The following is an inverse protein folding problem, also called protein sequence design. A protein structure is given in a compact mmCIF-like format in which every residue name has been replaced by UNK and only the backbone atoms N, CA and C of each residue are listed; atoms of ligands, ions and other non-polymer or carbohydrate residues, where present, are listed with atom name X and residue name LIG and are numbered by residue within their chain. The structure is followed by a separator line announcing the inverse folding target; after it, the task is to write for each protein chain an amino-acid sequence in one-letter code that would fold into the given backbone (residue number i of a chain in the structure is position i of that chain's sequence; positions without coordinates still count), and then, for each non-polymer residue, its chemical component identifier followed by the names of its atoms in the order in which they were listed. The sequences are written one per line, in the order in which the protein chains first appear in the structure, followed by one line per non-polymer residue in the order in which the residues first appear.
data_IF_037861850623
#
_entry.id   IF_037861850623
#
_cell.length_a   1.000
_cell.length_b   1.000
_cell.length_c   1.000
_cell.angle_alpha   90.00
_cell.angle_beta   90.00
_cell.angle_gamma   90.00
#
_symmetry.space_group_name_H-M   'P 1'
#
loop_
_entity.id
_entity.type
_entity.pdbx_description
1 polymer ?
#
# COMPACT_ATOMS: atom_id res chain seq x y z
N UNK A 1 -65.68 24.00 21.15
CA UNK A 1 -65.16 25.66 20.99
C UNK A 1 -64.88 25.82 19.69
N UNK A 2 -65.31 26.71 19.33
CA UNK A 2 -64.78 27.71 18.48
C UNK A 2 -63.79 27.18 17.37
N UNK A 3 -63.12 27.66 16.10
CA UNK A 3 -63.40 28.23 14.80
C UNK A 3 -62.28 27.98 14.16
N UNK A 4 -62.97 27.38 12.84
CA UNK A 4 -61.87 27.35 11.66
C UNK A 4 -61.81 29.09 11.24
N UNK A 5 -60.58 29.52 11.31
CA UNK A 5 -60.47 30.90 9.85
C UNK A 5 -59.22 30.46 9.29
N UNK A 6 -58.74 30.65 7.83
CA UNK A 6 -58.71 32.14 6.94
C UNK A 6 -57.65 32.71 6.95
N UNK A 7 -56.59 32.73 6.12
CA UNK A 7 -56.68 33.15 4.66
C UNK A 7 -55.29 33.93 4.54
N UNK A 8 -55.00 33.64 2.47
CA UNK A 8 -54.20 34.80 2.09
C UNK A 8 -53.40 35.54 2.58
N UNK A 9 -52.68 35.59 1.54
CA UNK A 9 -51.98 37.22 0.88
C UNK A 9 -50.95 37.65 1.71
N UNK A 10 -49.08 37.64 1.44
CA UNK A 10 -49.35 38.94 0.82
C UNK A 10 -48.18 38.47 -0.64
N UNK A 11 -48.49 38.86 -2.09
CA UNK A 11 -47.49 39.17 -2.94
C UNK A 11 -47.02 40.79 -3.50
N UNK A 12 -45.91 40.53 -4.18
CA UNK A 12 -45.76 41.74 -5.07
C UNK A 12 -44.34 42.55 -4.10
N UNK A 13 -43.35 43.43 -4.44
CA UNK A 13 -42.91 43.83 -5.64
C UNK A 13 -41.68 44.21 -5.53
N UNK A 14 -40.87 43.95 -6.67
CA UNK A 14 -39.96 44.97 -7.61
C UNK A 14 -38.68 44.80 -7.13
N UNK A 15 -36.97 44.70 -7.51
CA UNK A 15 -36.46 45.50 -8.58
C UNK A 15 -35.94 45.34 -9.71
N UNK A 16 -36.10 45.38 -10.66
CA UNK A 16 -35.51 44.90 -11.67
C UNK A 16 -34.15 45.83 -12.11
N UNK A 17 -32.70 45.18 -12.40
CA UNK A 17 -31.85 46.35 -13.00
C UNK A 17 -30.96 45.22 -14.06
N UNK A 18 -31.12 46.24 -15.47
CA UNK A 18 -31.00 45.85 -17.09
C UNK A 18 -29.24 46.07 -16.81
N UNK A 19 -28.96 45.42 -17.76
CA UNK A 19 -27.70 45.88 -18.72
C UNK A 19 -28.11 44.66 -19.81
N UNK A 20 -28.31 45.25 -20.95
CA UNK A 20 -27.83 44.62 -22.19
C UNK A 20 -27.31 45.75 -22.98
N UNK A 21 -26.06 45.37 -23.65
CA UNK A 21 -25.13 45.80 -24.48
C UNK A 21 -24.91 45.04 -25.58
N UNK A 22 -25.28 45.27 -26.93
CA UNK A 22 -24.91 44.71 -28.27
C UNK A 22 -24.91 45.93 -29.32
N UNK A 23 -23.67 46.31 -29.86
CA UNK A 23 -23.08 46.59 -30.56
C UNK A 23 -22.11 46.04 -31.62
N UNK A 24 -22.35 45.44 -32.89
CA UNK A 24 -21.72 45.33 -34.19
C UNK A 24 -20.12 45.24 -34.04
N UNK A 25 -19.85 44.13 -34.99
CA UNK A 25 -18.62 43.53 -35.49
C UNK A 25 -18.48 44.55 -36.57
N UNK A 26 -17.05 45.49 -36.58
CA UNK A 26 -16.66 45.22 -37.77
C UNK A 26 -14.78 45.78 -38.04
N UNK A 27 -14.01 45.43 -38.39
CA UNK A 27 -12.66 45.18 -38.89
C UNK A 27 -11.40 45.16 -37.59
N UNK A 28 -10.66 43.79 -38.40
CA UNK A 28 -9.29 44.50 -38.48
C UNK A 28 -8.62 43.77 -37.32
N UNK A 29 -8.18 42.74 -37.74
CA UNK A 29 -6.52 42.34 -37.07
C UNK A 29 -7.09 41.20 -35.95
N UNK A 30 -6.62 39.89 -36.25
CA UNK A 30 -6.21 38.92 -35.46
C UNK A 30 -5.13 38.81 -35.01
N UNK A 31 -4.94 39.30 -33.58
CA UNK A 31 -3.95 39.40 -32.73
C UNK A 31 -4.40 37.59 -32.43
N UNK A 32 -2.99 36.93 -32.26
CA UNK A 32 -2.90 35.73 -31.71
C UNK A 32 -2.71 36.37 -30.16
N UNK A 33 -4.02 36.32 -29.23
CA UNK A 33 -3.82 36.50 -28.22
C UNK A 33 -3.17 35.13 -27.63
N UNK A 34 -1.62 34.92 -27.00
CA UNK A 34 -0.97 33.68 -26.09
C UNK A 34 -1.87 33.94 -24.95
N UNK A 35 -2.80 32.56 -24.97
CA UNK A 35 -2.70 32.02 -23.99
C UNK A 35 -2.10 32.14 -22.58
N UNK A 36 -2.20 33.31 -21.19
CA UNK A 36 -1.09 32.87 -19.95
C UNK A 36 -0.72 31.84 -19.25
N UNK A 37 0.38 31.55 -20.03
CA UNK A 37 0.92 30.19 -19.72
C UNK A 37 0.60 30.01 -18.02
N UNK A 38 -0.16 29.17 -17.82
CA UNK A 38 -0.28 28.72 -16.42
C UNK A 38 0.61 28.59 -15.63
N UNK A 39 1.13 29.51 -14.36
CA UNK A 39 1.96 29.13 -13.90
C UNK A 39 2.52 27.83 -13.23
N UNK A 40 4.03 27.43 -13.75
CA UNK A 40 3.88 25.96 -13.30
C UNK A 40 3.42 25.67 -12.21
N UNK A 41 2.66 25.03 -11.67
CA UNK A 41 2.18 24.42 -10.51
C UNK A 41 3.37 24.45 -9.72
N UNK A 42 3.47 25.07 -8.32
CA UNK A 42 5.02 25.41 -7.64
C UNK A 42 5.38 23.24 -7.26
N UNK A 43 6.98 22.94 -6.48
CA UNK A 43 7.11 21.93 -6.06
C UNK A 43 5.87 22.29 -5.19
N UNK A 44 4.83 21.09 -4.69
CA UNK A 44 4.10 21.14 -3.35
C UNK A 44 5.21 20.78 -2.25
N UNK A 45 5.25 21.35 -1.29
CA UNK A 45 6.27 20.88 -0.66
C UNK A 45 6.01 19.07 -0.53
N UNK A 46 6.82 18.32 -0.43
CA UNK A 46 6.76 17.02 -0.28
C UNK A 46 6.41 16.60 1.53
N UNK A 47 5.59 16.40 2.03
CA UNK A 47 5.95 16.57 3.48
C UNK A 47 6.70 15.61 4.19
N UNK A 48 7.20 16.12 5.53
CA UNK A 48 8.52 15.59 5.62
C UNK A 48 8.28 14.50 6.12
N UNK A 49 9.38 13.30 5.49
CA UNK A 49 8.77 11.76 6.05
C UNK A 49 9.20 11.51 7.00
N UNK A 50 8.60 10.96 8.12
CA UNK A 50 8.84 10.68 9.41
C UNK A 50 10.16 10.13 9.47
N UNK A 51 11.18 11.07 10.81
CA UNK A 51 12.40 10.28 10.40
C UNK A 51 12.19 9.17 11.65
N UNK A 52 13.15 8.20 11.49
CA UNK A 52 13.59 6.95 12.64
C UNK A 52 14.34 7.78 13.61
N UNK A 53 14.18 7.38 15.17
CA UNK A 53 14.43 7.82 16.47
C UNK A 53 16.00 7.12 16.12
N UNK A 54 16.93 7.71 16.99
CA UNK A 54 18.22 6.54 17.45
C UNK A 54 18.01 5.63 17.49
N UNK A 55 17.43 5.25 18.82
CA UNK A 55 17.16 3.97 19.54
C UNK A 55 16.68 2.83 18.54
N UNK A 56 15.59 3.57 17.69
CA UNK A 56 14.90 2.86 16.35
C UNK A 56 16.08 2.51 15.06
N UNK A 57 16.82 3.16 15.26
CA UNK A 57 18.22 3.11 13.65
C UNK A 57 18.80 1.73 14.05
N UNK A 58 18.52 1.01 13.07
CA UNK A 58 19.42 -0.75 12.64
C UNK A 58 20.31 -0.43 11.99
N UNK A 59 21.70 -0.90 12.09
CA UNK A 59 22.85 -0.94 11.48
C UNK A 59 22.87 -1.12 10.27
N UNK A 60 22.04 -1.78 10.11
CA UNK A 60 21.93 -2.48 8.12
C UNK A 60 21.03 -1.43 7.54
N UNK A 61 20.00 -0.82 8.65
CA UNK A 61 19.10 0.44 7.49
C UNK A 61 18.30 -0.53 7.09
N UNK A 62 16.75 -0.58 7.43
CA UNK A 62 15.46 -1.38 6.67
C UNK A 62 15.56 -0.45 5.29
N UNK A 63 16.26 -0.58 4.15
CA UNK A 63 16.06 0.47 3.43
C UNK A 63 14.78 -0.30 2.15
N UNK A 64 13.88 0.38 2.35
CA UNK A 64 12.01 -0.29 1.71
C UNK A 64 12.78 0.62 0.48
N UNK A 65 12.25 0.00 -0.48
CA UNK A 65 12.17 0.81 -1.75
C UNK A 65 10.95 1.03 -1.49
N UNK A 66 9.99 2.63 -2.20
CA UNK A 66 8.79 3.01 -2.23
C UNK A 66 7.96 2.06 -2.89
N UNK A 67 6.87 1.47 -2.49
CA UNK A 67 5.99 0.63 -2.72
C UNK A 67 4.52 1.65 -2.61
N UNK A 68 4.20 2.04 -3.87
CA UNK A 68 2.94 3.43 -4.15
C UNK A 68 2.09 2.60 -3.07
N UNK A 69 1.36 3.06 -2.57
CA UNK A 69 0.05 3.31 -2.35
C UNK A 69 -1.25 4.03 -3.14
N UNK A 70 -1.52 3.55 -4.34
CA UNK A 70 -2.45 4.62 -4.96
C UNK A 70 -3.79 4.33 -4.49
N UNK A 71 -5.02 3.55 -3.67
CA UNK A 71 -5.97 3.94 -3.11
C UNK A 71 -6.15 4.69 -1.93
N UNK A 72 -4.85 4.69 -1.12
CA UNK A 72 -4.94 5.13 0.22
C UNK A 72 -4.34 6.83 -0.26
N UNK A 73 -3.70 6.72 -1.42
CA UNK A 73 -3.12 8.27 -1.68
C UNK A 73 -4.17 9.19 -2.70
N UNK A 74 -5.42 8.36 -3.36
CA UNK A 74 -6.24 8.67 -3.74
C UNK A 74 -7.61 9.45 -2.07
N UNK A 75 -8.04 8.67 -1.18
CA UNK A 75 -8.27 9.17 0.16
C UNK A 75 -7.71 10.31 0.62
N UNK A 76 -6.50 10.21 0.72
CA UNK A 76 -5.91 11.18 1.16
C UNK A 76 -5.96 12.44 0.39
N UNK A 77 -6.22 12.22 -0.82
CA UNK A 77 -5.98 13.91 -1.68
C UNK A 77 -8.21 14.30 -1.76
N UNK A 78 -8.57 13.44 -1.72
CA UNK A 78 -10.22 14.10 -2.18
C UNK A 78 -10.51 14.50 -0.82
N UNK A 79 -10.14 13.86 0.60
CA UNK A 79 -11.04 13.72 2.04
C UNK A 79 -10.75 13.87 2.55
N UNK A 80 -9.37 13.98 2.75
CA UNK A 80 -7.96 14.26 3.76
C UNK A 80 -7.67 13.69 4.92
N UNK A 81 -8.67 12.66 4.37
CA UNK A 81 -9.29 11.12 5.58
C UNK A 81 -8.75 9.75 5.05
N UNK A 82 -7.83 8.91 5.68
CA UNK A 82 -7.32 7.91 5.25
C UNK A 82 -8.30 6.86 6.45
N UNK A 83 -8.84 5.64 5.69
CA UNK A 83 -9.29 4.67 6.86
C UNK A 83 -8.49 3.15 6.57
N UNK A 84 -8.29 3.27 7.70
CA UNK A 84 -7.18 1.76 7.95
C UNK A 84 -7.72 0.32 8.55
N UNK A 85 -8.07 -0.70 8.03
CA UNK A 85 -8.69 -1.95 8.10
C UNK A 85 -7.43 -2.67 8.86
N UNK A 86 -7.10 -2.66 10.32
CA UNK A 86 -5.96 -3.21 11.16
C UNK A 86 -6.51 -4.65 11.70
N UNK A 87 -5.99 -6.05 10.74
CA UNK A 87 -6.45 -7.44 10.93
C UNK A 87 -5.35 -8.06 11.39
N UNK A 88 -5.75 -9.22 11.80
CA UNK A 88 -4.53 -10.04 12.68
C UNK A 88 -4.23 -10.54 13.87
N UNK A 89 -3.49 -10.47 14.60
CA UNK A 89 -3.08 -10.98 16.04
C UNK A 89 -3.69 -9.35 16.66
N UNK A 90 -4.47 -9.61 17.80
CA UNK A 90 -4.69 -8.23 18.08
C UNK A 90 -3.64 -7.36 18.84
N UNK A 91 -3.47 -6.44 18.92
CA UNK A 91 -3.01 -5.24 19.13
C UNK A 91 -3.59 -5.06 20.34
N UNK A 92 -3.00 -5.04 21.81
CA UNK A 92 -3.70 -4.77 22.99
C UNK A 92 -2.95 -2.98 22.82
N UNK A 93 -4.24 -2.43 22.91
CA UNK A 93 -4.28 -1.22 23.55
C UNK A 93 -3.96 -0.98 25.04
N UNK A 94 -2.63 -0.77 25.58
CA UNK A 94 -2.64 -0.51 27.10
C UNK A 94 -3.00 0.94 27.72
N UNK A 95 -3.80 0.82 28.68
CA UNK A 95 -4.15 2.36 28.99
C UNK A 95 -2.87 2.79 29.23
N UNK A 96 -2.65 4.56 29.43
CA UNK A 96 -1.69 5.49 29.69
C UNK A 96 -1.55 6.45 28.44
N UNK A 97 -0.84 7.61 28.37
CA UNK A 97 -0.54 8.67 27.86
C UNK A 97 -0.03 8.10 26.72
N UNK A 98 0.89 7.32 26.69
CA UNK A 98 2.14 6.46 25.71
C UNK A 98 1.92 5.04 25.69
N UNK A 99 0.69 4.61 26.06
CA UNK A 99 0.47 3.69 25.72
C UNK A 99 -0.32 2.29 25.21
N UNK A 100 -0.80 3.31 23.63
CA UNK A 100 -0.92 2.82 22.33
C UNK A 100 -0.39 1.22 22.00
N UNK A 101 -0.82 0.94 21.20
CA UNK A 101 -0.21 0.09 20.68
C UNK A 101 0.50 -0.07 19.62
N UNK A 102 1.29 -0.24 18.57
CA UNK A 102 2.03 0.14 17.22
C UNK A 102 0.96 0.92 16.68
N UNK A 103 -0.30 0.68 16.34
CA UNK A 103 -1.52 1.13 15.42
C UNK A 103 -1.46 2.69 16.17
N UNK A 104 -1.67 2.64 17.27
CA UNK A 104 -2.21 4.55 18.01
C UNK A 104 -1.07 5.12 17.94
N UNK A 105 0.42 4.66 17.91
CA UNK A 105 1.72 5.19 17.68
C UNK A 105 1.88 5.57 16.57
N UNK A 106 1.67 4.82 15.75
CA UNK A 106 1.69 4.96 14.01
C UNK A 106 0.72 5.95 13.83
N UNK A 107 -0.54 5.63 14.25
CA UNK A 107 -1.59 7.02 13.79
C UNK A 107 -0.96 8.80 14.25
N UNK A 108 -0.45 8.61 15.54
CA UNK A 108 -0.10 9.88 15.96
C UNK A 108 1.54 10.55 15.28
N UNK A 109 2.10 9.73 14.88
CA UNK A 109 3.00 9.73 13.66
C UNK A 109 3.09 9.99 12.53
N UNK A 110 1.64 9.67 11.69
CA UNK A 110 1.76 9.89 10.61
C UNK A 110 0.88 11.26 10.29
N UNK A 111 -0.10 11.30 11.47
CA UNK A 111 -0.60 12.56 11.47
C UNK A 111 0.10 13.83 11.62
N UNK A 112 0.93 13.47 12.61
CA UNK A 112 2.06 14.46 12.63
C UNK A 112 2.95 15.19 11.63
N UNK A 113 3.03 14.01 10.99
CA UNK A 113 4.30 14.21 9.48
C UNK A 113 3.02 14.92 8.99
N UNK A 114 2.14 14.46 8.30
CA UNK A 114 1.63 14.64 7.38
C UNK A 114 0.12 15.95 7.57
N UNK A 115 0.64 17.22 7.58
CA UNK A 115 -0.74 18.14 8.08
C UNK A 115 -2.00 18.10 7.62
N UNK A 116 -3.22 18.43 8.39
CA UNK A 116 -4.30 17.95 8.13
C UNK A 116 -5.03 16.51 7.56
N UNK A 117 -3.84 15.41 7.74
CA UNK A 117 -4.32 14.00 8.12
C UNK A 117 -5.35 13.51 8.62
N UNK A 118 -6.34 13.18 8.40
CA UNK A 118 -7.18 12.28 9.86
C UNK A 118 -6.78 10.75 9.04
N UNK A 119 -6.51 10.14 10.06
CA UNK A 119 -6.32 8.46 10.33
C UNK A 119 -6.89 7.94 11.05
N UNK A 120 -8.08 7.42 10.31
CA UNK A 120 -8.89 6.09 11.33
C UNK A 120 -8.68 5.26 11.45
N UNK A 121 -7.97 4.45 12.39
CA UNK A 121 -7.85 2.72 12.37
C UNK A 121 -8.64 2.09 13.14
N UNK A 122 -9.74 1.10 11.97
CA UNK A 122 -10.56 -0.03 12.38
C UNK A 122 -10.07 -1.19 12.72
N UNK A 123 -9.65 -1.63 14.14
CA UNK A 123 -9.13 -2.61 14.75
C UNK A 123 -10.62 -3.79 14.67
N UNK A 124 -9.50 -4.90 14.07
CA UNK A 124 -10.55 -6.19 13.81
C UNK A 124 -9.62 -7.36 13.99
N UNK A 125 -8.71 -7.07 15.18
CA UNK A 125 -7.36 -7.94 15.22
C UNK A 125 -8.13 -9.42 16.12
N UNK A 126 -7.63 -10.66 16.21
CA UNK A 126 -8.42 -11.52 16.66
C UNK A 126 -6.71 -12.43 17.39
N UNK A 127 -6.69 -12.70 18.40
CA UNK A 127 -5.47 -13.42 19.02
C UNK A 127 -5.71 -14.53 18.56
N UNK A 128 -4.22 -15.42 18.15
CA UNK A 128 -3.79 -16.59 17.23
C UNK A 128 -4.82 -17.05 16.31
N UNK A 129 -5.50 -16.30 15.41
CA UNK A 129 -6.03 -16.42 13.79
C UNK A 129 -5.13 -16.82 13.14
N UNK A 130 -5.44 -17.74 12.46
CA UNK A 130 -4.71 -18.32 11.23
C UNK A 130 -4.99 -17.66 10.37
N UNK A 131 -4.15 -17.20 8.78
CA UNK A 131 -4.32 -16.59 7.31
C UNK A 131 -5.70 -17.23 6.95
N UNK A 132 -5.72 -18.68 6.82
CA UNK A 132 -6.90 -19.46 6.08
C UNK A 132 -8.55 -18.83 7.05
N UNK A 133 -8.37 -18.65 8.38
CA UNK A 133 -9.29 -18.21 9.07
C UNK A 133 -9.96 -16.71 9.16
N UNK A 134 -8.60 -15.76 8.69
CA UNK A 134 -8.74 -14.50 9.11
C UNK A 134 -9.25 -13.48 7.07
N UNK A 135 -8.89 -14.91 6.47
CA UNK A 135 -9.40 -14.19 4.82
C UNK A 135 -10.76 -13.82 4.49
N UNK A 136 -11.53 -14.97 5.19
CA UNK A 136 -12.98 -15.53 4.92
C UNK A 136 -13.30 -13.76 5.56
N UNK A 137 -13.00 -13.71 6.93
CA UNK A 137 -13.83 -12.20 8.05
C UNK A 137 -13.23 -11.15 7.16
N UNK A 138 -12.01 -11.02 6.32
CA UNK A 138 -11.63 -9.66 5.95
C UNK A 138 -12.30 -9.47 5.17
N UNK A 139 -12.76 -10.51 4.29
CA UNK A 139 -13.87 -9.55 2.84
C UNK A 139 -15.20 -8.92 3.58
N UNK A 140 -15.92 -9.63 4.38
CA UNK A 140 -16.56 -9.31 5.28
C UNK A 140 -16.23 -7.80 5.72
N UNK A 141 -15.17 -7.60 6.70
CA UNK A 141 -14.72 -6.49 7.37
C UNK A 141 -14.36 -5.60 6.18
N UNK A 142 -13.98 -5.84 4.82
CA UNK A 142 -13.98 -4.99 3.89
C UNK A 142 -15.08 -3.72 3.62
N UNK A 143 -16.36 -5.08 3.44
CA UNK A 143 -17.21 -4.83 3.12
C UNK A 143 -18.33 -4.17 3.86
N UNK A 144 -17.81 -4.25 5.34
CA UNK A 144 -18.70 -3.10 6.14
C UNK A 144 -17.57 -1.68 6.64
N UNK A 145 -16.67 -1.66 6.31
CA UNK A 145 -15.62 -0.84 7.10
C UNK A 145 -14.98 0.07 5.47
N UNK A 146 -15.08 -0.46 4.18
CA UNK A 146 -14.62 0.24 3.51
C UNK A 146 -13.43 0.78 3.58
N UNK A 147 -12.27 0.37 3.82
CA UNK A 147 -10.98 0.79 4.02
C UNK A 147 -10.39 0.82 2.65
N UNK A 148 -9.05 2.16 3.06
CA UNK A 148 -8.36 2.37 1.85
C UNK A 148 -7.43 1.27 1.60
N UNK A 149 -6.79 0.86 2.85
CA UNK A 149 -6.08 0.31 3.26
C UNK A 149 -5.80 -0.81 4.52
N UNK A 150 -5.34 -2.22 4.71
CA UNK A 150 -5.66 -3.21 5.39
C UNK A 150 -4.09 -3.39 5.80
N UNK A 151 -4.26 -3.20 6.70
CA UNK A 151 -3.05 -3.25 7.78
C UNK A 151 -2.79 -4.74 8.48
N UNK A 152 -2.33 -5.54 7.87
CA UNK A 152 -2.42 -7.06 8.07
C UNK A 152 -1.35 -7.89 8.78
N UNK A 153 -1.19 -7.67 10.25
CA UNK A 153 -0.62 -8.86 10.51
C UNK A 153 -0.56 -10.47 10.41
N UNK A 154 0.43 -11.03 9.94
CA UNK A 154 0.33 -12.48 9.30
C UNK A 154 1.52 -13.00 10.16
N UNK A 155 1.17 -14.79 10.47
CA UNK A 155 2.25 -15.71 10.30
C UNK A 155 3.09 -16.07 11.54
N UNK A 156 2.65 -15.34 12.41
CA UNK A 156 3.06 -15.56 14.07
C UNK A 156 2.30 -17.17 14.49
N UNK A 157 0.86 -16.45 14.50
CA UNK A 157 0.00 -17.93 14.88
C UNK A 157 -0.11 -19.15 13.66
N UNK A 158 -0.33 -19.26 12.55
CA UNK A 158 0.28 -19.80 11.65
C UNK A 158 1.92 -20.59 11.32
N UNK A 159 3.08 -19.77 11.88
CA UNK A 159 4.10 -20.64 12.20
C UNK A 159 3.87 -21.49 13.61
N UNK A 160 3.56 -20.68 14.72
CA UNK A 160 3.09 -21.75 16.07
C UNK A 160 2.28 -22.83 15.47
N UNK A 161 1.62 -22.90 14.74
CA UNK A 161 0.33 -24.08 14.94
C UNK A 161 1.03 -25.06 13.79
N UNK A 162 2.49 -24.65 12.87
CA UNK A 162 3.23 -25.02 12.30
C UNK A 162 2.28 -25.48 10.53
N UNK A 163 1.78 -24.12 9.73
CA UNK A 163 1.10 -24.14 8.99
C UNK A 163 2.05 -24.30 7.93
N UNK A 164 1.98 -25.37 6.81
CA UNK A 164 2.69 -25.31 5.73
C UNK A 164 3.09 -24.03 4.88
N UNK A 165 4.22 -24.00 4.71
CA UNK A 165 4.30 -22.12 4.11
C UNK A 165 4.37 -21.97 2.77
N UNK A 166 3.80 -23.11 2.07
CA UNK A 166 3.45 -22.92 0.36
C UNK A 166 1.78 -22.88 0.77
N UNK A 167 0.74 -23.43 1.71
CA UNK A 167 -0.31 -23.29 2.00
C UNK A 167 -0.69 -21.62 2.51
N UNK A 168 0.20 -21.34 3.66
CA UNK A 168 0.28 -19.86 4.04
C UNK A 168 0.53 -19.40 3.11
N UNK A 169 1.55 -18.94 1.55
CA UNK A 169 1.93 -18.22 0.75
C UNK A 169 0.54 -18.15 -0.54
N UNK A 170 -0.13 -18.96 -0.04
CA UNK A 170 -1.00 -19.29 -1.20
C UNK A 170 -2.28 -18.00 -0.45
N UNK A 171 -2.57 -18.54 0.15
CA UNK A 171 -4.07 -17.73 1.31
C UNK A 171 -3.37 -16.61 1.20
N UNK A 172 -2.48 -15.74 1.83
CA UNK A 172 -2.26 -14.41 1.75
C UNK A 172 -1.90 -14.38 0.29
N UNK A 173 -1.17 -14.60 -0.46
CA UNK A 173 -1.43 -14.24 -2.39
C UNK A 173 -3.16 -14.13 -2.45
N UNK A 174 -3.52 -14.81 -2.35
CA UNK A 174 -4.84 -14.92 -3.30
C UNK A 174 -5.67 -13.69 -2.57
N UNK A 175 -5.70 -13.73 -0.99
CA UNK A 175 -6.57 -12.38 -0.44
C UNK A 175 -5.53 -11.10 -0.87
N UNK A 176 -4.36 -10.70 -0.85
CA UNK A 176 -3.95 -9.51 -1.67
C UNK A 176 -4.38 -9.39 -2.59
N UNK A 177 -4.29 -10.49 -3.78
CA UNK A 177 -5.15 -10.20 -4.97
C UNK A 177 -6.60 -9.68 -4.76
N UNK A 178 -7.28 -10.73 -3.85
CA UNK A 178 -8.63 -10.00 -3.47
C UNK A 178 -9.10 -8.66 -3.07
N UNK A 179 -7.75 -7.87 -2.36
CA UNK A 179 -7.72 -6.74 -2.25
C UNK A 179 -7.63 -5.90 -2.60
N UNK A 180 -6.61 -5.46 -3.61
CA UNK A 180 -5.93 -4.85 -4.98
C UNK A 180 -7.13 -4.65 -6.02
N UNK A 181 -7.84 -6.34 -6.14
CA UNK A 181 -8.85 -5.85 -7.19
C UNK A 181 -10.36 -5.35 -6.94
N UNK A 182 -10.31 -5.10 -5.39
CA UNK A 182 -11.15 -4.19 -4.70
C UNK A 182 -10.81 -2.74 -4.27
N UNK A 183 -9.64 -1.78 -4.56
CA UNK A 183 -9.21 -1.41 -4.65
C UNK A 183 -8.43 -0.80 -3.23
N UNK A 184 -8.69 -1.38 -2.58
CA UNK A 184 -7.62 -1.85 -1.40
C UNK A 184 -6.10 -2.07 -1.12
N UNK A 185 -5.76 -0.97 -0.88
CA UNK A 185 -4.03 -1.11 -0.39
C UNK A 185 -3.77 -2.11 0.42
N UNK A 186 -2.58 -2.98 0.28
CA UNK A 186 -2.06 -3.72 1.26
C UNK A 186 -0.70 -3.79 1.94
N UNK A 187 -1.14 -3.55 3.20
CA UNK A 187 0.36 -3.41 4.29
C UNK A 187 0.45 -4.79 4.69
N UNK A 188 1.77 -5.58 4.75
CA UNK A 188 1.93 -6.69 5.62
C UNK A 188 2.81 -6.69 6.73
N UNK A 189 2.18 -6.91 7.88
CA UNK A 189 3.01 -6.86 8.81
C UNK A 189 3.35 -7.77 9.19
N UNK A 190 5.04 -8.30 9.38
CA UNK A 190 5.30 -10.05 9.14
C UNK A 190 5.38 -10.25 10.73
N UNK A 191 5.97 -11.57 10.69
CA UNK A 191 6.11 -12.28 11.85
C UNK A 191 6.63 -11.38 13.01
N UNK A 192 5.86 -12.02 14.21
CA UNK A 192 7.16 -11.21 15.62
C UNK A 192 8.60 -11.31 15.73
N UNK A 193 9.22 -11.17 16.35
CA UNK A 193 10.81 -11.55 16.86
C UNK A 193 10.48 -12.36 18.33
N UNK A 194 11.00 -13.69 18.57
CA UNK A 194 10.81 -14.19 19.22
C UNK A 194 12.40 -14.88 19.88
N UNK A 195 13.22 -14.49 20.66
CA UNK A 195 14.43 -15.41 20.34
C UNK A 195 14.12 -16.80 21.05
N UNK A 196 13.52 -17.35 21.54
CA UNK A 196 13.52 -18.90 21.57
C UNK A 196 12.73 -19.67 20.38
N UNK A 197 12.58 -18.39 19.46
CA UNK A 197 11.80 -18.83 18.51
C UNK A 197 12.73 -19.12 16.83
N UNK A 198 14.08 -18.21 17.57
CA UNK A 198 14.48 -17.64 16.29
C UNK A 198 15.42 -18.30 14.99
N UNK A 199 15.53 -19.31 16.09
CA UNK A 199 16.07 -20.98 15.04
C UNK A 199 14.78 -22.04 14.45
N UNK A 200 13.47 -21.70 15.08
CA UNK A 200 12.72 -22.57 14.44
C UNK A 200 12.61 -22.88 13.06
N UNK A 201 12.15 -24.15 12.62
CA UNK A 201 12.13 -24.34 11.14
C UNK A 201 10.70 -23.43 10.68
N UNK A 202 9.83 -24.02 11.37
CA UNK A 202 8.72 -23.19 10.56
C UNK A 202 8.56 -21.62 11.16
N UNK A 203 9.08 -21.69 11.84
CA UNK A 203 9.09 -19.88 11.79
C UNK A 203 9.85 -19.14 11.12
N UNK A 204 10.96 -19.54 10.79
CA UNK A 204 11.45 -18.87 9.66
C UNK A 204 10.91 -19.54 8.67
N UNK A 205 10.38 -20.69 8.11
CA UNK A 205 9.48 -21.07 6.70
C UNK A 205 8.36 -19.97 6.51
N UNK A 206 7.62 -19.34 7.29
CA UNK A 206 7.25 -18.53 7.60
C UNK A 206 7.40 -17.14 7.52
N UNK A 207 8.04 -17.06 8.09
CA UNK A 207 9.06 -15.28 7.66
C UNK A 207 9.49 -15.23 6.66
N UNK A 208 10.40 -16.25 5.87
CA UNK A 208 10.69 -16.14 4.37
C UNK A 208 9.34 -16.09 3.47
N UNK A 209 8.27 -16.78 3.78
CA UNK A 209 6.88 -16.76 2.83
C UNK A 209 6.18 -15.55 3.13
N UNK A 210 6.04 -14.56 4.06
CA UNK A 210 5.83 -13.68 3.74
C UNK A 210 6.48 -12.40 2.99
N UNK A 211 7.70 -12.78 2.78
CA UNK A 211 8.68 -11.84 2.04
C UNK A 211 8.55 -11.97 1.06
N UNK A 212 8.19 -13.52 0.33
CA UNK A 212 8.48 -13.84 -0.37
C UNK A 212 6.92 -13.55 -1.37
N UNK A 213 5.71 -13.83 -0.68
CA UNK A 213 4.46 -12.68 -1.38
C UNK A 213 4.93 -11.13 -1.23
N UNK A 214 5.51 -10.32 -0.30
CA UNK A 214 5.89 -9.45 -0.39
C UNK A 214 5.64 -8.65 -1.54
N UNK A 215 7.18 -9.58 -2.08
CA UNK A 215 7.87 -9.28 -3.23
C UNK A 215 6.96 -9.76 -4.69
N UNK A 216 6.79 -10.43 -4.44
CA UNK A 216 5.77 -10.87 -5.41
C UNK A 216 4.18 -10.83 -6.24
N UNK A 217 3.82 -10.22 -5.07
CA UNK A 217 2.87 -9.22 -5.38
C UNK A 217 3.21 -7.93 -5.04
N UNK A 218 4.49 -7.16 -4.76
CA UNK A 218 4.87 -5.94 -5.12
C UNK A 218 3.66 -5.21 -4.14
N UNK A 219 3.93 -5.64 -2.54
CA UNK A 219 3.04 -4.96 -1.38
C UNK A 219 3.95 -4.56 -0.71
N UNK A 220 3.57 -3.86 0.14
CA UNK A 220 4.40 -3.07 1.27
C UNK A 220 4.91 -4.36 2.33
N UNK A 221 5.99 -4.24 2.58
CA UNK A 221 5.75 -5.47 4.17
C UNK A 221 6.83 -4.36 5.57
N UNK A 222 6.02 -4.31 6.06
CA UNK A 222 6.85 -4.36 7.73
C UNK A 222 7.79 -5.08 7.96
N UNK A 223 9.00 -4.96 8.11
CA UNK A 223 10.05 -5.62 8.51
C UNK A 223 10.14 -6.00 10.31
N UNK A 224 9.08 -6.19 11.09
CA UNK A 224 8.70 -6.47 12.08
C UNK A 224 9.74 -6.65 12.96
N UNK A 225 9.90 -8.67 12.57
CA UNK A 225 11.18 -9.22 12.96
C UNK A 225 12.66 -8.39 13.01
N UNK A 226 12.65 -8.15 11.59
CA UNK A 226 14.53 -7.34 11.36
C UNK A 226 14.42 -6.20 12.63
N UNK A 227 13.36 -5.57 12.44
CA UNK A 227 13.69 -4.18 13.21
C UNK A 227 13.73 -4.70 14.99
N UNK A 228 12.86 -6.26 15.32
CA UNK A 228 13.10 -5.95 16.62
C UNK A 228 14.44 -6.94 17.03
N UNK A 229 14.68 -7.60 16.16
CA UNK A 229 16.23 -8.87 16.15
C UNK A 229 17.16 -7.73 16.49
N UNK A 230 16.77 -7.00 15.75
CA UNK A 230 18.67 -6.37 15.55
C UNK A 230 18.17 -5.28 17.09
N UNK A 231 17.41 -4.97 17.48
CA UNK A 231 17.38 -4.46 18.82
C UNK A 231 17.65 -4.69 19.69
N UNK A 232 17.36 -5.90 19.92
CA UNK A 232 17.52 -6.96 20.63
C UNK A 232 19.51 -7.29 20.74
N UNK A 233 19.61 -7.19 19.86
CA UNK A 233 21.27 -7.77 19.67
C UNK A 233 21.95 -7.03 20.21
N UNK A 234 21.55 -5.64 19.28
CA UNK A 234 22.22 -4.14 20.30
C UNK A 234 22.02 -4.00 21.96
N UNK A 235 20.72 -4.36 22.52
CA UNK A 235 20.62 -4.72 24.03
C UNK A 235 21.64 -5.61 24.62
N UNK A 236 22.09 -6.57 23.96
CA UNK A 236 22.66 -7.83 24.47
C UNK A 236 23.85 -6.80 24.76
N UNK A 237 24.87 -6.11 24.16
CA UNK A 237 26.20 -5.57 23.61
C UNK A 237 25.66 -4.30 24.85
N UNK A 238 24.92 -4.24 26.26
CA UNK A 238 25.13 -3.24 26.94
C UNK A 238 24.39 -3.88 28.15
N UNK A 239 25.07 -3.22 29.25
CA UNK A 239 25.24 -4.22 30.65
C UNK A 239 23.98 -4.41 31.01
N UNK A 240 23.26 -5.47 31.88
CA UNK A 240 22.19 -5.69 31.97
C UNK A 240 21.56 -5.18 33.35
N UNK A 241 20.70 -3.89 32.77
CA UNK A 241 19.65 -3.64 33.71
C UNK A 241 18.64 -4.64 33.94
N UNK A 242 18.16 -4.67 35.05
CA UNK A 242 17.24 -5.28 35.37
C UNK A 242 16.06 -5.30 34.61
N UNK A 243 15.15 -6.71 34.10
CA UNK A 243 14.19 -6.49 33.31
C UNK A 243 12.88 -6.02 33.77
N UNK A 244 12.40 -4.62 33.32
CA UNK A 244 11.48 -4.26 33.92
C UNK A 244 10.67 -5.05 32.57
N UNK A 245 9.60 -6.09 32.95
CA UNK A 245 9.23 -7.03 31.86
C UNK A 245 7.86 -6.25 30.99
N UNK A 246 7.95 -5.18 31.30
CA UNK A 246 7.07 -3.90 30.01
C UNK A 246 7.77 -3.52 29.76
N UNK A 247 9.00 -2.91 30.08
CA UNK A 247 10.16 -2.13 28.97
C UNK A 247 10.44 -2.22 27.53
N UNK A 248 10.41 -3.85 27.71
CA UNK A 248 10.66 -4.97 26.63
C UNK A 248 9.78 -4.54 24.78
N UNK A 249 8.28 -4.20 25.59
CA UNK A 249 7.37 -4.58 24.10
C UNK A 249 6.87 -3.23 23.95
N UNK A 250 7.52 -1.85 24.64
CA UNK A 250 6.75 -0.45 24.57
C UNK A 250 7.41 0.11 23.37
N UNK A 251 9.00 0.76 23.57
CA UNK A 251 10.32 0.60 22.81
C UNK A 251 10.00 -0.10 21.57
N UNK A 252 9.77 -1.68 21.07
CA UNK A 252 9.67 -2.37 20.01
C UNK A 252 8.24 -1.89 19.12
N UNK A 253 7.40 -1.94 19.65
CA UNK A 253 5.69 -1.08 19.01
C UNK A 253 6.63 -0.06 18.59
N UNK A 254 7.00 1.19 19.28
CA UNK A 254 7.52 2.76 19.03
C UNK A 254 8.32 2.43 17.71
N UNK A 255 9.13 1.59 17.48
CA UNK A 255 10.04 1.49 16.15
C UNK A 255 9.54 1.03 15.02
N UNK A 256 8.30 0.03 15.38
CA UNK A 256 7.35 -0.62 14.60
C UNK A 256 6.76 0.85 13.60
N UNK A 257 6.09 1.24 14.42
CA UNK A 257 5.16 2.12 14.44
C UNK A 257 5.87 3.25 13.35
N UNK A 258 7.39 3.83 14.14
CA UNK A 258 8.19 4.43 12.95
C UNK A 258 8.49 4.11 12.05
N UNK A 259 9.07 2.63 11.65
CA UNK A 259 9.57 2.10 10.34
C UNK A 259 7.98 1.92 9.19
N UNK A 260 6.75 2.16 10.06
CA UNK A 260 5.64 1.87 9.27
C UNK A 260 4.63 3.11 8.52
N UNK A 261 5.01 4.36 9.74
CA UNK A 261 5.00 5.20 9.22
C UNK A 261 6.09 6.29 8.17
N UNK A 262 7.24 6.02 8.33
CA UNK A 262 7.62 6.23 7.03
C UNK A 262 7.67 5.37 5.88
N UNK A 263 7.78 4.16 6.28
CA UNK A 263 7.38 3.49 4.38
C UNK A 263 5.91 3.76 4.08
N UNK A 264 4.66 3.74 4.93
CA UNK A 264 3.41 4.41 4.58
C UNK A 264 3.44 5.68 3.42
N UNK A 265 4.56 6.82 3.97
CA UNK A 265 4.84 7.98 3.53
C UNK A 265 5.43 8.09 2.39
N UNK A 266 6.40 7.22 2.41
CA UNK A 266 7.15 6.93 1.57
C UNK A 266 6.45 6.29 0.03
N UNK A 267 5.51 5.42 0.42
CA UNK A 267 4.87 4.47 -0.84
C UNK A 267 3.24 5.58 -0.99
N UNK A 268 2.82 6.94 0.00
CA UNK A 268 2.39 7.95 -0.41
C UNK A 268 2.17 8.75 -1.53
N UNK A 269 3.90 8.91 -1.47
CA UNK A 269 4.49 9.95 -1.97
C UNK A 269 5.46 9.14 -3.13
N UNK A 270 5.43 8.13 -3.76
CA UNK A 270 6.44 7.50 -4.46
C UNK A 270 5.83 7.46 -5.93
N UNK A 271 6.47 7.62 -7.21
CA UNK A 271 6.07 8.47 -8.19
C UNK A 271 5.85 6.81 -8.53
N UNK A 272 4.73 6.76 -9.46
CA UNK A 272 4.41 5.56 -9.94
C UNK A 272 5.09 5.13 -11.10
N UNK A 273 6.27 4.44 -11.25
CA UNK A 273 6.45 4.27 -12.64
C UNK A 273 5.50 3.61 -13.38
N UNK A 274 5.03 4.01 -13.96
CA UNK A 274 3.99 3.48 -15.62
C UNK A 274 4.94 1.86 -15.62
N UNK A 275 4.21 0.66 -15.89
CA UNK A 275 5.30 0.07 -16.76
C UNK A 275 4.93 0.47 -18.40
N UNK A 276 6.26 0.91 -18.52
CA UNK A 276 6.88 0.77 -19.87
C UNK A 276 5.36 -0.03 -20.84
N UNK A 277 4.70 0.76 -21.75
CA UNK A 277 4.14 0.07 -22.89
C UNK A 277 5.21 -0.66 -23.12
N UNK A 278 5.10 -1.96 -23.33
CA UNK A 278 5.96 -3.27 -24.09
C UNK A 278 5.67 -2.65 -25.58
N UNK A 279 6.56 -1.79 -26.22
CA UNK A 279 6.43 -1.30 -27.93
C UNK A 279 6.43 -3.27 -27.81
N UNK A 280 5.10 -3.28 -29.09
CA UNK A 280 4.97 -5.05 -29.41
C UNK A 280 6.19 -5.38 -29.94
N UNK A 281 6.54 -6.87 -29.07
CA UNK A 281 7.90 -7.24 -30.34
C UNK A 281 7.26 -7.09 -32.14
N UNK A 282 8.62 -6.49 -32.49
CA UNK A 282 8.63 -6.44 -34.42
C UNK A 282 8.28 -7.35 -34.72
N UNK A 283 7.00 -7.59 -35.86
CA UNK A 283 6.94 -8.63 -36.30
C UNK A 283 7.77 -9.55 -36.74
N UNK A 284 8.11 -10.71 -37.00
CA UNK A 284 8.57 -11.51 -36.78
C UNK A 284 9.70 -11.00 -38.54
N UNK A 285 10.95 -11.45 -38.89
CA UNK A 285 11.13 -10.91 -40.98
C UNK A 285 10.49 -12.00 -41.36
N UNK A 286 10.07 -11.72 -42.61
CA UNK A 286 9.52 -12.08 -43.33
C UNK A 286 9.87 -14.16 -43.33
N UNK A 287 9.51 -15.02 -43.69
CA UNK A 287 10.07 -16.01 -44.70
C UNK A 287 10.64 -15.83 -45.87
N UNK A 288 11.51 -16.39 -45.76
CA UNK A 288 12.37 -16.14 -46.97
C UNK A 288 11.99 -16.75 -47.78
N UNK A 289 12.15 -16.38 -49.47
CA UNK A 289 11.27 -17.01 -50.33
C UNK A 289 12.17 -18.82 -50.73
N UNK A 290 10.81 -19.73 -51.17
CA UNK A 290 11.31 -21.03 -51.06
C UNK A 290 11.68 -20.85 -51.97
N UNK A 291 13.33 -22.25 -51.73
CA UNK A 291 13.86 -21.92 -53.20
C UNK A 291 13.98 -23.13 -54.08
N UNK A 292 13.23 -22.87 -55.38
CA UNK A 292 12.82 -23.64 -56.73
C UNK A 292 13.07 -25.19 -56.29
N UNK A 293 12.61 -26.15 -56.53
CA UNK A 293 13.43 -27.66 -56.39
C UNK A 293 14.49 -27.55 -57.50
N UNK A 294 15.48 -28.26 -57.51
CA UNK A 294 17.03 -28.65 -57.76
C UNK A 294 16.36 -29.95 -58.76
N UNK A 295 16.43 -29.95 -59.94
CA UNK A 295 16.10 -30.63 -61.43
C UNK A 295 16.78 -32.27 -60.86
N UNK A 296 16.08 -33.60 -60.87
CA UNK A 296 16.50 -34.54 -60.82
C UNK A 296 17.75 -35.38 -61.69
N UNK A 297 18.51 -35.41 -60.93
CA UNK A 297 19.93 -35.89 -61.22
C UNK A 297 19.92 -37.02 -62.72
N UNK A 298 20.58 -37.15 -64.21
CA UNK A 298 20.51 -37.67 -65.20
C UNK A 298 20.97 -38.84 -64.45
N UNK A 299 20.14 -40.31 -65.00
CA UNK A 299 20.31 -41.60 -65.04
C UNK A 299 21.30 -42.22 -65.71
N UNK A 300 22.46 -42.94 -64.97
CA UNK A 300 23.88 -43.09 -66.06
C UNK A 300 23.71 -44.56 -67.12
N UNK A 301 24.36 -43.86 -68.00
CA UNK A 301 23.86 -45.04 -69.31
C UNK A 301 24.78 -46.15 -69.44
N UNK A 302 23.93 -47.67 -69.42
CA UNK A 302 24.51 -48.96 -69.48
C UNK A 302 26.36 -49.04 -70.32
N UNK A 303 26.85 -50.21 -69.96
CA UNK A 303 28.48 -49.71 -70.39
C UNK A 303 27.96 -50.55 -71.66
N UNK A 304 28.91 -50.10 -72.40
CA UNK A 304 29.02 -50.93 -74.36
C UNK A 304 30.13 -51.77 -74.02
N UNK A 305 29.50 -53.15 -74.28
CA UNK A 305 30.34 -54.26 -74.41
C UNK A 305 31.11 -54.35 -75.60
N UNK A 306 32.00 -55.19 -75.05
CA UNK A 306 33.17 -55.44 -75.31
C UNK A 306 33.05 -57.40 -75.26
#
# INVERSE_FOLDING_TARGET
MARALDVKRLSLVRLALTSAVIVLALGGGRALAAEPERPASQPQPTPPVPAITRECQTPAGVKTAPIPLPNTLRALQQRKKIRILAIGGASTARSGPDRGGFQEVFERIIEGAIKGLDVEIVNRGVSGELVRDAKERLKVEVALTQPDMVLWQVGTSDALARVPAQEFETHVGDMVRWLRAHKVDVVLVGIQYTRSLAHDPSYQAIRRAVRRVAQREGVLRVGRYEATEALERVRQGRQPTPPDPFATTEGSYACVAQYLAQAVTLGLFARRVEPRRQRPPNPAPAPAPEMAPTPPRPLPLPPKGG
#
